data_IF_580809132977
#
_entry.id   IF_580809132977
#
_cell.length_a   1.000
_cell.length_b   1.000
_cell.length_c   1.000
_cell.angle_alpha   90.00
_cell.angle_beta   90.00
_cell.angle_gamma   90.00
#
_symmetry.space_group_name_H-M   'P 1'
#
loop_
_entity.id
_entity.type
_entity.pdbx_description
1 polymer ?
#
# COMPACT_ATOMS: atom_id res chain seq x y z
N UNK A 1 -25.80 -7.69 24.89
CA UNK A 1 -24.86 -8.57 25.85
C UNK A 1 -23.78 -8.87 25.43
N UNK A 2 -23.00 -8.68 26.95
CA UNK A 2 -21.37 -8.90 26.76
C UNK A 2 -20.94 -10.25 26.01
N UNK A 3 -20.14 -10.32 25.48
CA UNK A 3 -19.38 -11.49 24.55
C UNK A 3 -19.08 -12.92 25.80
N UNK A 4 -19.48 -13.69 25.46
CA UNK A 4 -19.07 -15.10 26.47
C UNK A 4 -17.39 -14.89 26.20
N UNK A 5 -16.63 -14.26 26.99
CA UNK A 5 -15.11 -15.02 26.84
C UNK A 5 -14.77 -15.18 28.56
N UNK A 6 -15.14 -16.81 28.77
CA UNK A 6 -14.34 -17.59 29.63
C UNK A 6 -12.74 -17.78 29.15
N UNK A 7 -11.51 -17.73 29.60
CA UNK A 7 -10.29 -19.13 28.83
C UNK A 7 -10.91 -20.35 28.48
N UNK A 8 -11.86 -21.11 29.21
CA UNK A 8 -12.55 -22.68 28.37
C UNK A 8 -13.14 -22.07 27.22
N UNK A 9 -13.51 -21.05 26.46
CA UNK A 9 -14.47 -20.82 25.08
C UNK A 9 -12.68 -20.95 24.69
N UNK A 10 -12.13 -19.47 24.31
CA UNK A 10 -10.91 -18.89 23.77
C UNK A 10 -10.29 -19.18 23.86
N UNK A 11 -8.51 -19.45 23.86
CA UNK A 11 -7.12 -18.53 24.11
C UNK A 11 -6.33 -17.59 22.77
N UNK A 12 -7.13 -17.61 21.54
CA UNK A 12 -6.21 -17.58 20.48
C UNK A 12 -7.14 -16.50 19.52
N UNK A 13 -6.68 -15.43 18.55
CA UNK A 13 -7.06 -14.69 18.28
C UNK A 13 -6.19 -14.49 16.90
N UNK A 14 -6.82 -14.34 15.30
CA UNK A 14 -6.48 -14.36 14.80
C UNK A 14 -5.47 -12.32 14.58
N UNK A 15 -5.07 -12.49 13.58
CA UNK A 15 -3.88 -11.09 13.69
C UNK A 15 -5.18 -10.01 13.37
N UNK A 16 -5.16 -8.60 14.18
CA UNK A 16 -6.03 -7.94 13.61
C UNK A 16 -5.42 -6.87 12.78
N UNK A 17 -4.00 -6.61 12.93
CA UNK A 17 -2.88 -6.12 12.19
C UNK A 17 -1.59 -6.84 12.41
N UNK A 18 -0.50 -5.87 11.37
CA UNK A 18 0.69 -6.89 11.69
C UNK A 18 1.77 -5.90 12.32
N UNK A 19 1.14 -5.13 12.70
CA UNK A 19 2.00 -3.97 13.74
C UNK A 19 2.09 -4.85 15.42
N UNK A 20 1.21 -5.12 16.05
CA UNK A 20 0.98 -5.26 17.32
C UNK A 20 1.92 -6.64 17.49
N UNK A 21 2.09 -8.20 16.20
CA UNK A 21 2.92 -9.27 16.25
C UNK A 21 3.96 -8.76 15.79
N UNK A 22 4.60 -7.45 15.68
CA UNK A 22 5.83 -6.87 15.03
C UNK A 22 6.32 -6.48 16.27
N UNK A 23 5.72 -5.79 17.24
CA UNK A 23 6.04 -5.42 18.46
C UNK A 23 6.42 -6.75 19.56
N UNK A 24 5.38 -7.51 19.44
CA UNK A 24 5.85 -8.79 20.02
C UNK A 24 6.60 -9.43 19.86
N UNK A 25 7.30 -9.73 18.69
CA UNK A 25 8.73 -10.61 17.88
C UNK A 25 9.63 -9.42 18.71
N UNK A 26 10.00 -8.01 18.24
CA UNK A 26 10.92 -7.69 18.82
C UNK A 26 11.19 -7.45 20.12
N UNK A 27 10.10 -7.58 21.28
CA UNK A 27 10.49 -7.63 22.46
C UNK A 27 11.05 -9.61 22.91
N UNK A 28 10.57 -10.24 22.47
CA UNK A 28 11.01 -11.76 22.32
C UNK A 28 12.52 -11.80 21.88
N UNK A 29 12.64 -11.37 20.40
CA UNK A 29 14.24 -11.41 19.96
C UNK A 29 14.95 -10.01 20.13
N UNK A 30 14.91 -9.30 21.25
CA UNK A 30 15.56 -7.97 21.41
C UNK A 30 16.78 -8.51 21.47
N UNK A 31 17.56 -9.03 21.80
CA UNK A 31 19.27 -9.34 21.93
C UNK A 31 19.52 -9.84 21.18
N UNK A 32 18.79 -10.73 19.84
CA UNK A 32 19.27 -10.82 18.94
C UNK A 32 19.08 -10.57 17.38
N UNK A 33 18.22 -9.20 17.64
CA UNK A 33 17.91 -8.12 16.57
C UNK A 33 19.30 -7.08 17.12
N UNK A 34 19.84 -6.64 15.61
CA UNK A 34 19.94 -5.44 15.27
C UNK A 34 19.52 -4.09 15.68
N UNK A 35 19.59 -3.01 16.28
CA UNK A 35 19.07 -1.28 16.22
C UNK A 35 19.71 -0.68 15.17
N UNK A 36 19.13 0.15 14.73
CA UNK A 36 17.83 0.24 14.27
C UNK A 36 17.40 -0.64 13.16
N UNK A 37 16.27 -1.00 13.69
CA UNK A 37 15.44 -3.15 12.80
C UNK A 37 14.41 -2.53 11.90
N UNK A 38 14.91 -2.51 10.55
CA UNK A 38 14.13 -2.46 9.66
C UNK A 38 13.33 -3.79 9.01
N UNK A 39 12.40 -3.71 8.81
CA UNK A 39 11.54 -4.66 7.99
C UNK A 39 10.19 -4.37 7.47
N UNK A 40 10.00 -5.08 6.12
CA UNK A 40 8.86 -5.09 5.56
C UNK A 40 7.90 -6.94 5.83
N UNK A 41 6.32 -6.77 6.08
CA UNK A 41 6.00 -7.71 5.85
C UNK A 41 4.35 -7.84 5.45
N UNK A 42 4.16 -8.68 4.62
CA UNK A 42 3.26 -8.80 3.78
C UNK A 42 2.61 -9.91 3.97
N UNK A 43 1.21 -10.19 4.65
CA UNK A 43 0.44 -11.06 4.90
C UNK A 43 -1.47 -10.28 4.93
N UNK A 44 -2.48 -11.61 4.93
CA UNK A 44 -3.68 -11.61 5.31
C UNK A 44 -4.08 -10.88 6.53
N UNK A 45 -4.95 -9.91 6.95
CA UNK A 45 -5.24 -9.73 8.26
C UNK A 45 -7.00 -9.99 8.75
N UNK A 46 -7.54 -10.12 10.15
CA UNK A 46 -8.47 -10.16 9.94
C UNK A 46 -9.49 -8.91 11.08
N UNK A 47 -10.62 -8.49 9.99
CA UNK A 47 -11.50 -7.53 11.34
C UNK A 47 -12.28 -8.28 11.29
N UNK A 48 -13.42 -8.19 12.22
CA UNK A 48 -14.80 -8.23 12.64
C UNK A 48 -15.62 -7.48 11.99
N UNK A 49 -15.60 -6.42 11.02
CA UNK A 49 -16.25 -4.91 11.04
C UNK A 49 -17.10 -5.56 10.29
N UNK A 50 -18.35 -4.42 10.08
CA UNK A 50 -19.21 -4.71 8.94
C UNK A 50 -18.78 -4.45 7.60
N UNK A 51 -18.78 -5.74 6.52
CA UNK A 51 -18.97 -5.54 5.54
C UNK A 51 -19.17 -4.55 4.24
N UNK A 52 -18.20 -3.94 3.38
CA UNK A 52 -18.64 -2.33 2.83
C UNK A 52 -17.95 -2.58 1.38
N UNK A 53 -17.78 -1.91 0.42
CA UNK A 53 -17.29 -2.27 -1.04
C UNK A 53 -15.37 -1.19 0.16
N UNK A 54 -14.38 -1.90 -0.63
CA UNK A 54 -13.05 -1.61 0.14
C UNK A 54 -13.27 -2.00 1.36
N UNK A 55 -13.94 -2.90 2.41
CA UNK A 55 -13.57 -3.12 3.50
C UNK A 55 -14.18 -4.82 3.73
N UNK A 56 -13.19 -5.33 3.03
CA UNK A 56 -13.39 -6.92 3.75
C UNK A 56 -12.68 -7.48 5.28
N UNK A 57 -13.47 -8.65 5.49
CA UNK A 57 -13.38 -9.04 6.91
C UNK A 57 -11.69 -9.55 6.80
N UNK A 58 -11.19 -10.34 5.58
CA UNK A 58 -10.00 -11.06 5.63
C UNK A 58 -9.20 -9.98 4.20
N UNK A 59 -8.24 -9.33 4.55
CA UNK A 59 -7.49 -8.64 3.23
C UNK A 59 -6.40 -8.18 3.68
N UNK A 60 -5.23 -8.21 2.37
CA UNK A 60 -3.81 -7.98 2.69
C UNK A 60 -3.13 -6.62 2.90
N UNK A 61 -2.33 -6.76 4.53
CA UNK A 61 -1.58 -5.66 4.44
C UNK A 61 -0.53 -5.87 4.26
N UNK A 62 0.80 -4.71 3.84
CA UNK A 62 2.08 -4.89 3.53
C UNK A 62 2.33 -3.64 4.34
N UNK A 63 3.33 -3.79 5.53
CA UNK A 63 3.64 -2.80 6.17
C UNK A 63 5.33 -2.45 6.37
N UNK A 64 5.85 -1.18 6.37
CA UNK A 64 7.22 -1.14 6.30
C UNK A 64 7.43 -0.68 7.69
N UNK A 65 8.45 -0.95 8.82
CA UNK A 65 8.41 -0.75 10.04
C UNK A 65 10.17 -0.60 10.62
N UNK A 66 9.99 0.27 11.04
CA UNK A 66 11.58 0.73 11.69
C UNK A 66 11.41 0.63 13.56
N UNK A 67 12.57 0.57 14.42
CA UNK A 67 12.62 -0.16 15.67
C UNK A 67 13.54 0.25 16.22
N UNK A 68 13.55 0.97 17.25
CA UNK A 68 15.16 1.59 18.06
C UNK A 68 15.13 2.64 17.53
N UNK A 69 14.88 3.96 16.71
CA UNK A 69 15.05 5.12 16.27
C UNK A 69 14.37 6.17 16.51
N UNK A 70 14.12 6.90 17.48
CA UNK A 70 13.16 8.51 17.63
C UNK A 70 13.62 9.31 16.19
N UNK A 71 14.82 9.14 15.38
CA UNK A 71 14.87 10.15 14.23
C UNK A 71 13.45 10.24 13.51
N UNK A 72 13.38 11.42 12.78
CA UNK A 72 12.29 11.98 11.94
C UNK A 72 13.01 11.43 10.48
N UNK A 73 14.21 11.24 10.21
CA UNK A 73 14.52 10.84 8.91
C UNK A 73 13.76 9.71 8.67
N UNK A 74 12.99 8.98 9.48
CA UNK A 74 12.63 7.47 9.58
C UNK A 74 11.18 7.96 8.56
N UNK A 75 10.74 8.76 8.96
CA UNK A 75 9.05 9.31 8.79
C UNK A 75 9.86 9.83 7.26
N UNK A 76 10.26 10.96 7.12
CA UNK A 76 10.78 11.00 5.79
C UNK A 76 10.81 10.15 5.00
N UNK A 77 11.67 9.27 5.01
CA UNK A 77 11.95 7.45 4.21
C UNK A 77 10.59 6.98 4.12
N UNK A 78 9.71 6.77 5.12
CA UNK A 78 8.31 6.22 5.26
C UNK A 78 7.66 6.95 3.84
N UNK A 79 7.78 8.42 4.17
CA UNK A 79 6.63 9.50 2.87
C UNK A 79 7.43 9.02 1.70
N UNK A 80 8.99 8.93 1.47
CA UNK A 80 9.38 8.21 -0.08
C UNK A 80 8.87 7.06 -0.48
N UNK A 81 9.45 6.28 0.64
CA UNK A 81 8.49 4.70 0.40
C UNK A 81 6.59 5.01 -0.61
N UNK A 82 5.93 5.98 -0.10
CA UNK A 82 4.63 5.76 -0.24
C UNK A 82 4.71 6.13 -1.67
N UNK A 83 5.22 7.48 -2.13
CA UNK A 83 5.51 8.48 -3.29
C UNK A 83 6.13 7.62 -4.17
N UNK A 84 7.23 6.68 -3.86
CA UNK A 84 8.20 5.79 -5.14
C UNK A 84 7.30 4.69 -5.05
N UNK A 85 6.60 4.01 -4.63
CA UNK A 85 5.64 3.14 -4.71
C UNK A 85 4.56 3.25 -5.35
N UNK A 86 3.99 4.33 -5.12
CA UNK A 86 2.38 5.07 -6.16
C UNK A 86 2.95 5.62 -7.30
N UNK A 87 4.33 6.06 -7.74
CA UNK A 87 4.65 6.99 -8.74
C UNK A 87 4.54 5.33 -9.51
N UNK A 88 5.22 4.14 -9.21
CA UNK A 88 5.71 2.87 -9.84
C UNK A 88 4.07 2.47 -10.14
N UNK A 89 3.33 2.52 -9.39
CA UNK A 89 1.57 1.66 -9.98
C UNK A 89 1.54 2.71 -10.98
N UNK A 90 1.79 3.58 -11.06
CA UNK A 90 0.96 4.95 -11.93
C UNK A 90 -0.15 5.63 -11.81
N UNK A 91 -0.59 5.22 -10.39
CA UNK A 91 -1.93 5.73 -10.01
C UNK A 91 -2.39 7.06 -10.07
N UNK A 92 -2.97 8.16 -10.88
CA UNK A 92 -3.57 9.26 -10.70
C UNK A 92 -3.71 9.65 -9.44
N UNK A 93 -3.62 11.35 -9.19
CA UNK A 93 -4.41 11.88 -8.03
C UNK A 93 -3.94 11.42 -6.28
N UNK A 94 -3.07 10.94 -6.18
CA UNK A 94 -2.19 10.33 -5.58
C UNK A 94 -2.16 11.77 -3.77
N UNK A 95 -2.81 11.36 -2.51
CA UNK A 95 -2.42 12.46 -1.66
C UNK A 95 -2.21 12.16 -0.51
N UNK A 96 -1.01 11.89 -0.03
CA UNK A 96 -0.62 12.05 0.98
C UNK A 96 -0.86 12.74 1.68
N UNK A 97 -1.72 12.51 3.23
CA UNK A 97 -1.83 13.33 4.33
C UNK A 97 -0.62 13.51 5.88
N UNK A 98 -0.56 14.32 6.22
CA UNK A 98 0.19 13.85 7.39
C UNK A 98 -0.34 14.91 8.50
N UNK A 99 -0.04 14.44 9.62
CA UNK A 99 -0.61 15.31 10.77
C UNK A 99 0.65 14.93 11.88
N UNK A 100 0.75 15.30 13.04
CA UNK A 100 1.18 14.67 14.32
C UNK A 100 0.07 14.79 15.79
N UNK A 101 -0.05 13.46 16.82
CA UNK A 101 -0.17 13.42 17.79
C UNK A 101 -0.60 14.26 18.59
N UNK A 102 0.97 14.92 18.53
CA UNK A 102 1.04 15.78 19.38
C UNK A 102 0.40 17.25 19.24
N UNK A 103 0.50 17.71 18.04
CA UNK A 103 -0.57 18.64 17.39
C UNK A 103 -1.70 18.52 17.53
N UNK A 104 -2.57 17.58 17.43
CA UNK A 104 -3.76 17.22 18.00
C UNK A 104 -4.34 17.47 19.50
N UNK A 105 -2.81 16.90 20.47
CA UNK A 105 -2.81 17.25 22.20
C UNK A 105 -2.79 18.69 22.20
N UNK A 106 -1.74 19.64 21.60
CA UNK A 106 -1.68 20.88 21.51
C UNK A 106 -3.21 21.82 21.20
N UNK A 107 -3.98 21.44 20.07
CA UNK A 107 -5.46 21.92 19.92
C UNK A 107 -6.10 21.70 21.02
N UNK A 108 -5.90 20.46 22.26
CA UNK A 108 -6.55 20.15 23.22
C UNK A 108 -6.55 21.26 24.03
N UNK A 109 -5.08 21.28 24.64
CA UNK A 109 -4.30 22.25 24.85
C UNK A 109 -4.68 23.81 25.28
N UNK A 110 -4.57 24.12 23.75
CA UNK A 110 -5.34 25.37 23.48
C UNK A 110 -6.88 25.95 24.04
N UNK A 111 -7.74 24.44 23.60
CA UNK A 111 -8.92 24.67 24.43
C UNK A 111 -9.11 24.90 25.66
N UNK A 112 -8.14 24.41 26.60
CA UNK A 112 -8.40 24.40 27.69
C UNK A 112 -8.50 22.93 28.85
N UNK A 113 -8.78 22.00 27.69
CA UNK A 113 -9.53 20.27 27.98
C UNK A 113 -8.65 19.35 27.18
N UNK A 114 -7.07 19.70 27.69
CA UNK A 114 -6.45 18.25 27.33
C UNK A 114 -7.21 16.86 27.78
N UNK A 115 -7.79 16.88 28.53
CA UNK A 115 -8.36 15.75 29.06
C UNK A 115 -9.65 14.97 28.01
N UNK A 116 -9.61 16.29 27.04
CA UNK A 116 -10.78 15.66 25.85
C UNK A 116 -10.53 15.42 24.69
N UNK A 117 -8.87 15.56 24.39
CA UNK A 117 -7.96 15.21 22.61
C UNK A 117 -8.93 13.91 22.64
N UNK A 118 -9.62 13.30 23.03
CA UNK A 118 -10.16 11.73 22.52
C UNK A 118 -11.54 12.09 21.26
N UNK A 119 -12.16 13.18 22.23
CA UNK A 119 -13.47 13.23 21.88
C UNK A 119 -13.25 14.62 20.77
N UNK A 120 -12.14 15.34 20.68
CA UNK A 120 -11.92 16.32 20.24
C UNK A 120 -11.65 15.72 18.47
N UNK A 121 -10.59 14.33 18.64
CA UNK A 121 -10.29 14.29 17.31
C UNK A 121 -11.67 13.24 16.76
N UNK A 122 -12.33 12.24 17.58
CA UNK A 122 -13.29 11.74 17.18
C UNK A 122 -14.48 12.23 16.38
N UNK A 123 -14.63 13.98 17.14
CA UNK A 123 -15.75 15.12 16.00
C UNK A 123 -14.88 15.59 14.64
N UNK A 124 -13.59 15.93 15.32
CA UNK A 124 -12.86 15.95 14.02
C UNK A 124 -12.73 15.07 12.85
N UNK A 125 -12.63 13.45 13.05
CA UNK A 125 -13.01 12.70 11.88
C UNK A 125 -14.40 12.80 11.22
N UNK A 126 -15.15 13.06 11.32
CA UNK A 126 -16.47 13.56 10.71
C UNK A 126 -16.87 14.95 9.76
N UNK A 127 -15.60 15.77 9.85
CA UNK A 127 -15.59 16.79 9.52
C UNK A 127 -16.19 17.03 7.85
N UNK A 128 -15.37 16.19 7.22
CA UNK A 128 -15.99 16.34 5.83
C UNK A 128 -16.84 15.58 5.58
N UNK A 129 -17.70 15.05 6.62
CA UNK A 129 -18.76 14.58 6.49
C UNK A 129 -19.91 14.88 6.95
N UNK A 130 -20.08 15.71 8.38
CA UNK A 130 -20.88 16.56 8.97
C UNK A 130 -21.13 17.84 8.81
N UNK A 131 -19.94 18.42 8.24
CA UNK A 131 -19.43 19.77 7.79
C UNK A 131 -19.32 20.41 9.68
N UNK A 132 -18.61 21.75 9.58
CA UNK A 132 -18.04 22.10 10.62
C UNK A 132 -18.93 22.60 11.46
N UNK A 133 -20.66 22.89 11.05
CA UNK A 133 -21.71 22.95 12.20
C UNK A 133 -21.59 21.80 13.14
N UNK A 134 -22.09 20.67 12.47
CA UNK A 134 -22.11 19.29 12.70
C UNK A 134 -20.92 18.82 13.58
N UNK A 135 -19.75 19.32 13.19
CA UNK A 135 -18.70 19.00 14.43
C UNK A 135 -18.71 20.16 15.39
N UNK A 136 -19.12 21.18 15.42
CA UNK A 136 -19.13 22.63 16.22
C UNK A 136 -20.43 21.96 17.74
N UNK A 137 -21.85 21.23 17.14
CA UNK A 137 -22.45 21.06 17.79
C UNK A 137 -22.34 19.70 18.64
N UNK A 138 -21.55 18.66 17.85
CA UNK A 138 -20.56 17.40 18.67
C UNK A 138 -19.83 17.99 20.24
N UNK A 139 -18.85 18.58 19.50
CA UNK A 139 -18.15 19.18 20.40
C UNK A 139 -18.98 19.75 21.35
N UNK A 140 -19.68 20.57 21.57
CA UNK A 140 -20.50 21.03 22.45
C UNK A 140 -21.45 20.02 23.10
N UNK A 141 -21.66 19.14 22.83
CA UNK A 141 -22.55 18.10 23.32
C UNK A 141 -21.38 17.12 24.29
N UNK A 142 -20.24 16.84 23.65
CA UNK A 142 -19.39 16.25 24.85
C UNK A 142 -18.63 17.13 25.78
N UNK A 143 -19.14 18.55 25.90
CA UNK A 143 -18.66 19.62 26.85
C UNK A 143 -18.03 20.18 26.64
N UNK A 144 -17.20 20.53 25.65
CA UNK A 144 -16.21 21.45 24.76
C UNK A 144 -16.87 22.98 25.19
N UNK A 145 -16.13 23.71 25.53
CA UNK A 145 -16.66 25.20 26.18
C UNK A 145 -16.71 26.01 24.58
N UNK A 146 -17.49 27.12 24.38
CA UNK A 146 -17.93 27.70 23.25
C UNK A 146 -15.98 28.16 22.83
N UNK A 147 -14.99 28.77 23.67
CA UNK A 147 -14.10 29.57 23.59
C UNK A 147 -13.08 28.52 22.95
N UNK A 148 -13.19 27.19 23.08
CA UNK A 148 -12.82 26.42 22.83
C UNK A 148 -13.39 25.69 20.98
N UNK A 149 -14.11 26.09 20.97
CA UNK A 149 -14.87 25.77 19.97
C UNK A 149 -14.28 26.55 19.29
N UNK A 150 -13.94 28.18 19.17
CA UNK A 150 -13.41 29.02 18.42
C UNK A 150 -12.23 28.80 17.99
N UNK A 151 -11.17 28.55 18.88
CA UNK A 151 -9.73 28.16 18.63
C UNK A 151 -10.04 26.76 17.96
N UNK A 152 -10.77 26.01 17.92
CA UNK A 152 -11.28 24.62 16.91
C UNK A 152 -11.30 25.27 15.00
N UNK A 153 -12.02 26.28 15.28
CA UNK A 153 -12.69 26.90 14.23
C UNK A 153 -11.25 27.07 13.61
N UNK A 154 -10.44 28.37 14.27
CA UNK A 154 -9.39 29.34 13.70
C UNK A 154 -8.52 28.20 13.05
N UNK A 155 -7.99 27.16 13.90
CA UNK A 155 -7.20 25.95 13.24
C UNK A 155 -7.54 25.64 12.35
N UNK A 156 -8.71 25.00 12.08
CA UNK A 156 -9.08 24.12 10.49
C UNK A 156 -9.21 24.65 9.02
N UNK A 157 -9.93 26.78 9.76
CA UNK A 157 -9.74 27.70 8.70
C UNK A 157 -8.45 27.98 7.83
N UNK A 158 -7.55 27.65 8.59
CA UNK A 158 -6.22 27.52 7.82
C UNK A 158 -5.88 27.27 6.66
N UNK A 159 -5.14 28.21 5.89
CA UNK A 159 -5.37 27.44 4.38
C UNK A 159 -3.89 27.51 3.53
N UNK A 160 -3.53 27.16 2.53
CA UNK A 160 -2.20 27.68 2.47
C UNK A 160 -1.13 26.27 2.05
N UNK A 161 -0.04 26.57 1.84
CA UNK A 161 0.51 25.45 1.47
C UNK A 161 1.51 25.00 2.95
N UNK A 162 1.97 24.08 3.15
CA UNK A 162 2.52 23.36 4.55
C UNK A 162 3.50 24.41 5.18
N UNK A 163 4.19 25.25 4.90
CA UNK A 163 4.74 25.86 5.51
C UNK A 163 3.83 27.66 5.84
N UNK A 164 3.28 27.73 5.06
CA UNK A 164 2.23 28.57 5.47
C UNK A 164 1.12 28.33 6.90
N UNK A 165 0.90 27.26 6.56
CA UNK A 165 -0.10 25.98 7.98
C UNK A 165 0.59 25.47 8.67
N UNK A 166 1.76 25.94 9.10
CA UNK A 166 2.54 25.35 10.36
C UNK A 166 3.15 26.83 11.17
N UNK A 167 3.21 27.45 10.37
CA UNK A 167 3.63 29.03 10.66
C UNK A 167 2.23 29.68 11.62
N UNK A 168 0.71 29.13 10.96
CA UNK A 168 -0.25 29.92 11.52
C UNK A 168 -0.32 29.02 12.42
N UNK A 169 -0.64 27.34 12.88
CA UNK A 169 -0.52 26.79 13.97
C UNK A 169 0.22 27.05 14.89
N UNK A 170 1.68 27.77 14.22
CA UNK A 170 2.71 28.12 15.41
C UNK A 170 2.41 29.38 16.51
N UNK A 171 1.43 30.08 15.35
CA UNK A 171 1.15 31.07 16.38
C UNK A 171 -0.38 31.10 17.39
N UNK A 172 -1.11 30.47 16.79
CA UNK A 172 -2.65 29.87 17.50
C UNK A 172 -2.07 28.96 18.73
N UNK A 173 -0.89 27.89 18.62
CA UNK A 173 -0.88 27.15 19.61
C UNK A 173 0.76 27.64 20.06
N UNK A 174 1.17 29.00 20.06
CA UNK A 174 2.26 29.26 20.94
C UNK A 174 2.02 28.96 22.65
N UNK A 175 0.99 28.61 23.23
CA UNK A 175 1.57 28.48 25.00
C UNK A 175 1.17 26.79 25.09
N UNK A 176 0.94 25.88 23.96
CA UNK A 176 1.06 24.64 23.86
C UNK A 176 2.28 23.89 23.31
N UNK A 177 2.64 23.61 25.03
CA UNK A 177 3.55 22.76 24.60
C UNK A 177 4.24 21.38 23.39
N UNK A 178 3.07 20.38 23.97
CA UNK A 178 2.52 19.76 22.91
C UNK A 178 2.49 20.03 21.37
N UNK A 179 1.83 21.06 20.91
CA UNK A 179 1.33 22.27 19.85
C UNK A 179 2.58 21.90 19.40
N UNK A 180 3.36 22.87 19.88
CA UNK A 180 4.82 23.43 19.19
C UNK A 180 6.03 21.76 18.70
N UNK A 181 5.88 21.33 20.09
CA UNK A 181 6.35 20.21 19.47
C UNK A 181 6.13 19.88 18.33
N UNK A 182 4.91 18.98 17.71
CA UNK A 182 4.27 18.74 17.17
C UNK A 182 4.80 18.95 15.40
N UNK A 183 4.73 20.73 15.52
CA UNK A 183 4.74 21.54 14.53
C UNK A 183 6.75 21.62 14.42
N UNK A 184 6.95 21.21 15.47
CA UNK A 184 8.71 21.29 15.10
C UNK A 184 8.54 19.90 14.20
N UNK A 185 8.11 18.78 14.85
CA UNK A 185 8.58 17.36 14.37
C UNK A 185 8.16 17.19 12.78
N UNK A 186 7.09 18.13 12.40
CA UNK A 186 6.25 18.28 10.91
C UNK A 186 7.45 19.19 10.31
N UNK A 187 7.77 19.87 10.72
CA UNK A 187 8.55 21.10 10.06
C UNK A 187 10.08 20.28 9.41
N UNK A 188 10.35 19.47 11.16
CA UNK A 188 11.57 18.63 10.41
C UNK A 188 11.57 17.49 9.44
N UNK A 189 10.30 16.95 9.59
CA UNK A 189 10.10 15.43 8.68
C UNK A 189 10.02 15.89 7.46
N UNK A 190 9.10 17.45 7.35
CA UNK A 190 8.90 18.24 6.00
C UNK A 190 10.71 18.44 5.04
N UNK A 191 11.19 18.70 5.75
CA UNK A 191 12.38 19.28 5.35
C UNK A 191 13.30 17.95 5.01
N UNK A 192 13.39 17.08 5.59
CA UNK A 192 14.47 15.50 5.44
C UNK A 192 13.72 15.19 4.02
N UNK A 193 12.24 15.23 4.01
CA UNK A 193 11.19 14.46 3.16
C UNK A 193 11.98 15.52 1.48
N UNK A 194 11.87 16.64 1.42
CA UNK A 194 12.01 17.69 0.30
C UNK A 194 13.56 17.12 0.08
N UNK A 195 14.85 16.90 1.04
CA UNK A 195 16.13 16.62 0.38
C UNK A 195 16.14 15.19 0.21
N UNK A 196 14.92 14.19 0.37
CA UNK A 196 15.01 12.50 0.21
C UNK A 196 14.19 12.50 -1.48
N UNK A 197 12.81 13.12 -1.65
CA UNK A 197 12.22 13.06 -2.68
C UNK A 197 12.80 13.46 -4.05
N UNK A 198 12.31 12.25 -4.79
CA UNK A 198 12.20 12.56 -6.61
C UNK A 198 11.24 13.80 -6.61
N UNK A 199 12.16 14.42 -7.83
CA UNK A 199 10.76 15.51 -8.31
C UNK A 199 9.75 14.71 -9.36
N UNK A 200 10.15 13.64 -10.08
CA UNK A 200 9.59 12.69 -10.87
C UNK A 200 8.27 12.00 -9.84
N UNK A 201 8.46 11.73 -8.67
CA UNK A 201 6.68 11.37 -8.21
C UNK A 201 5.75 12.88 -8.26
N UNK A 202 5.04 12.58 -8.88
CA UNK A 202 3.51 13.56 -9.04
C UNK A 202 2.17 13.52 -7.84
N UNK A 203 2.93 12.10 -6.50
CA UNK A 203 2.09 12.79 -4.95
C UNK A 203 1.68 13.73 -4.78
N UNK A 204 1.02 14.38 -4.24
CA UNK A 204 0.66 15.85 -3.13
C UNK A 204 1.20 15.09 -1.63
N UNK A 205 2.06 15.79 -1.06
CA UNK A 205 2.17 15.96 0.08
C UNK A 205 1.51 16.87 1.21
N UNK A 206 0.39 16.72 2.14
CA UNK A 206 -0.30 17.68 3.38
C UNK A 206 0.14 18.46 4.64
N UNK A 207 -0.07 18.62 5.20
CA UNK A 207 -0.34 18.66 6.13
C UNK A 207 -1.79 19.06 6.32
N UNK A 208 -2.71 18.05 6.94
CA UNK A 208 -3.75 18.14 7.16
C UNK A 208 -4.29 17.92 8.80
N UNK A 209 -4.44 19.06 9.58
CA UNK A 209 -5.13 18.81 11.30
C UNK A 209 -6.29 17.91 11.19
N UNK A 210 -6.79 17.87 10.37
CA UNK A 210 -8.40 17.07 10.30
C UNK A 210 -7.97 15.74 10.58
N UNK A 211 -6.90 15.19 10.15
CA UNK A 211 -6.16 14.15 9.91
C UNK A 211 -6.06 13.44 11.28
N UNK A 212 -7.24 12.71 12.03
CA UNK A 212 -7.25 12.86 13.48
C UNK A 212 -7.49 11.00 13.61
N UNK A 213 -7.64 10.00 12.12
CA UNK A 213 -7.50 8.86 12.59
C UNK A 213 -6.09 8.20 12.45
N UNK A 214 -6.30 6.82 13.20
CA UNK A 214 -5.09 6.40 13.61
C UNK A 214 -5.49 5.31 14.75
N UNK A 215 -4.51 4.09 14.71
CA UNK A 215 -4.60 3.88 16.09
C UNK A 215 -4.19 4.48 17.13
N UNK A 216 -4.88 3.70 18.35
CA UNK A 216 -4.99 4.43 19.55
C UNK A 216 -3.45 4.64 20.13
N UNK A 217 -2.07 3.79 19.38
CA UNK A 217 -1.23 3.75 19.87
C UNK A 217 -0.25 4.66 19.68
N UNK A 218 -0.80 5.49 18.40
CA UNK A 218 0.38 6.34 18.03
C UNK A 218 0.54 7.52 18.77
N UNK A 219 1.96 8.45 18.91
CA UNK A 219 2.52 9.33 20.07
C UNK A 219 2.82 10.67 18.98
N UNK A 220 3.66 9.65 17.54
CA UNK A 220 4.46 11.24 17.16
C UNK A 220 3.10 11.74 15.44
N UNK A 221 4.39 11.75 14.35
CA UNK A 221 3.36 11.72 13.20
C UNK A 221 3.05 10.47 12.55
N UNK A 222 1.82 11.16 12.33
CA UNK A 222 0.82 10.27 11.41
C UNK A 222 0.30 10.81 9.91
N UNK A 223 0.51 9.06 9.37
CA UNK A 223 0.15 9.39 7.62
C UNK A 223 -0.99 8.67 6.83
N UNK A 224 -1.72 9.64 6.77
CA UNK A 224 -2.90 8.56 5.61
C UNK A 224 -2.79 8.88 3.43
N UNK A 225 -2.85 7.85 3.46
CA UNK A 225 -2.43 8.11 1.71
C UNK A 225 -4.15 7.35 1.28
N UNK A 226 -4.59 8.56 0.08
CA UNK A 226 -5.92 8.25 -0.58
C UNK A 226 -5.41 8.38 -1.96
N UNK A 227 -6.18 8.19 -2.94
CA UNK A 227 -6.25 8.44 -4.28
C UNK A 227 -7.33 9.03 -4.26
N UNK A 228 -7.06 10.76 -5.08
CA UNK A 228 -8.66 11.27 -5.08
C UNK A 228 -9.13 11.41 -6.72
N UNK A 229 -8.66 10.14 -7.13
CA UNK A 229 -9.54 9.74 -8.45
C UNK A 229 -10.68 9.05 -8.15
N UNK A 230 -10.40 8.05 -7.48
CA UNK A 230 -11.43 7.51 -7.37
C UNK A 230 -12.71 7.54 -5.68
N UNK A 231 -13.47 7.23 -5.48
CA UNK A 231 -14.37 7.25 -4.36
C UNK A 231 -14.35 6.29 -3.35
N UNK A 232 -13.16 5.99 -3.02
CA UNK A 232 -12.31 4.81 -1.81
C UNK A 232 -11.99 5.62 -0.91
N UNK A 233 -11.53 4.53 0.40
CA UNK A 233 -11.20 5.01 1.80
C UNK A 233 -9.85 5.34 1.60
N UNK A 234 -9.12 5.59 2.44
CA UNK A 234 -7.76 5.48 2.52
C UNK A 234 -7.17 4.51 2.24
N UNK A 235 -6.07 3.93 1.37
CA UNK A 235 -4.92 3.05 0.32
C UNK A 235 -3.98 2.79 1.41
N UNK A 236 -3.59 3.99 2.29
CA UNK A 236 -2.46 3.50 3.34
C UNK A 236 -2.43 4.21 4.36
N UNK A 237 -2.05 3.93 5.40
CA UNK A 237 -1.64 5.03 6.73
C UNK A 237 -0.86 4.67 7.69
N UNK A 238 -0.11 5.13 8.54
CA UNK A 238 0.85 4.92 9.75
C UNK A 238 1.03 6.18 10.35
N UNK A 239 2.36 6.02 11.16
CA UNK A 239 2.64 6.48 11.97
C UNK A 239 3.76 6.21 12.92
N UNK A 240 4.45 7.10 14.07
CA UNK A 240 5.22 7.17 14.83
C UNK A 240 4.21 6.30 15.98
N UNK A 241 5.04 5.04 16.83
CA UNK A 241 4.42 4.37 17.92
C UNK A 241 5.51 4.52 19.10
N UNK A 242 5.73 5.30 20.14
CA UNK A 242 6.82 5.57 21.16
C UNK A 242 6.81 3.93 22.03
N UNK A 243 5.68 4.07 22.20
CA UNK A 243 5.57 3.06 23.66
C UNK A 243 4.52 1.78 23.28
N UNK A 244 4.82 1.42 22.28
CA UNK A 244 4.11 0.23 21.62
C UNK A 244 4.44 -1.20 22.55
N UNK A 245 6.13 -1.40 22.30
CA UNK A 245 6.53 -2.31 22.96
C UNK A 245 6.70 -2.36 24.43
N UNK A 246 6.02 -1.41 25.24
CA UNK A 246 5.80 -0.97 26.82
C UNK A 246 4.40 -1.97 27.12
N UNK A 247 3.31 -2.29 26.00
CA UNK A 247 2.43 -3.41 26.25
C UNK A 247 3.41 -4.91 26.58
N UNK A 248 3.90 -5.24 25.95
CA UNK A 248 5.11 -6.44 25.92
C UNK A 248 5.76 -6.38 27.52
N UNK A 249 6.50 -5.56 28.27
CA UNK A 249 7.04 -5.56 28.97
C UNK A 249 8.80 -4.71 28.34
N UNK A 250 9.04 -4.27 27.67
CA UNK A 250 9.87 -3.28 27.16
C UNK A 250 9.61 -2.10 26.74
N UNK A 251 9.89 -1.01 27.47
CA UNK A 251 10.03 0.12 27.41
C UNK A 251 10.92 1.15 26.88
N UNK A 252 10.57 2.07 26.10
CA UNK A 252 11.21 2.82 25.45
C UNK A 252 12.16 3.07 24.33
N UNK A 253 11.47 1.53 23.37
CA UNK A 253 11.86 1.23 22.19
C UNK A 253 10.50 2.10 21.46
N UNK A 254 11.28 2.86 20.70
CA UNK A 254 10.34 3.89 19.52
C UNK A 254 10.34 3.16 18.32
N UNK A 255 9.19 2.91 17.78
CA UNK A 255 9.53 3.03 16.73
C UNK A 255 8.07 3.52 15.76
N UNK A 256 8.18 3.44 14.06
CA UNK A 256 7.59 3.84 13.20
C UNK A 256 7.43 3.36 11.96
N UNK A 257 6.59 3.38 11.40
CA UNK A 257 5.84 2.45 10.50
C UNK A 257 4.66 2.99 9.42
N UNK A 258 4.33 2.33 8.12
CA UNK A 258 3.28 2.94 7.43
C UNK A 258 2.81 1.44 6.58
N UNK A 259 1.85 1.35 6.45
CA UNK A 259 0.73 0.12 5.66
C UNK A 259 0.30 0.17 4.53
N UNK A 260 0.36 -0.63 3.68
CA UNK A 260 -0.40 -0.71 2.17
C UNK A 260 -1.76 -1.23 2.52
N UNK A 261 -2.41 -0.65 2.04
CA UNK A 261 -4.34 -1.74 2.07
C UNK A 261 -4.44 -2.28 0.73
N UNK A 262 -3.03 -2.73 0.40
CA UNK A 262 -3.64 -3.88 -0.69
C UNK A 262 -4.55 -4.40 -1.63
N UNK A 263 -5.78 -4.41 -0.89
CA UNK A 263 -7.02 -4.96 -1.53
C UNK A 263 -7.62 -3.45 -2.16
N UNK A 264 -7.64 -2.21 -1.01
CA UNK A 264 -8.03 -1.13 -1.73
C UNK A 264 -7.08 -0.90 -2.67
N UNK A 265 -6.05 -0.86 -3.08
CA UNK A 265 -5.22 -0.17 -3.94
C UNK A 265 -5.50 -0.89 -5.46
N UNK A 266 -5.93 -2.42 -4.47
CA UNK A 266 -6.14 -3.34 -6.30
C UNK A 266 -7.29 -3.13 -6.42
N UNK A 267 -8.78 -3.14 -5.69
CA UNK A 267 -9.78 -1.82 -5.97
C UNK A 267 -9.83 -0.33 -6.81
N UNK A 268 -8.62 0.12 -6.38
CA UNK A 268 -8.16 2.02 -7.03
C UNK A 268 -8.13 1.37 -8.79
N UNK A 269 -6.63 0.23 -8.64
CA UNK A 269 -6.31 0.02 -10.05
C UNK A 269 -7.91 -0.76 -10.79
N UNK A 270 -7.90 -1.65 -10.14
CA UNK A 270 -9.57 -1.90 -11.52
C UNK A 270 -10.32 -1.24 -11.80
N UNK A 271 -10.76 0.15 -10.45
CA UNK A 271 -11.72 0.80 -11.17
C UNK A 271 -11.40 2.27 -12.15
N UNK A 272 -9.88 1.95 -12.49
CA UNK A 272 -9.27 2.90 -13.38
C UNK A 272 -9.14 1.98 -14.40
N UNK A 273 -9.12 0.78 -14.79
CA UNK A 273 -9.08 -0.29 -15.34
C UNK A 273 -7.42 -0.23 -16.09
N UNK A 274 -6.58 0.36 -14.63
CA UNK A 274 -5.30 0.25 -14.73
C UNK A 274 -3.97 -1.03 -14.67
N UNK A 275 -4.59 -1.98 -14.69
CA UNK A 275 -4.14 -3.36 -15.08
C UNK A 275 -3.05 -2.70 -15.93
N UNK A 276 -2.18 -3.68 -15.65
CA UNK A 276 -1.30 -4.17 -17.21
C UNK A 276 -2.53 -5.09 -18.05
N UNK A 277 -2.36 -4.99 -19.70
CA UNK A 277 -3.37 -6.07 -20.34
C UNK A 277 -2.52 -7.47 -20.24
N UNK A 278 -0.81 -7.33 -20.08
CA UNK A 278 -0.47 -8.49 -19.89
C UNK A 278 -0.77 -9.54 -18.82
N UNK A 279 -1.07 -9.31 -17.78
CA UNK A 279 -1.63 -9.82 -16.56
C UNK A 279 -2.44 -11.14 -16.40
N UNK A 280 -3.10 -11.86 -17.89
CA UNK A 280 -3.47 -12.83 -17.67
C UNK A 280 -3.58 -14.07 -18.10
N UNK A 281 -1.89 -13.97 -18.51
CA UNK A 281 -1.32 -14.95 -19.64
C UNK A 281 -0.06 -15.15 -18.53
N UNK A 282 0.36 -16.75 -18.64
CA UNK A 282 1.39 -16.79 -17.58
C UNK A 282 2.21 -17.59 -18.79
N UNK A 283 1.34 -18.34 -19.83
CA UNK A 283 1.94 -18.54 -21.15
C UNK A 283 2.35 -17.68 -21.78
N UNK A 284 3.62 -17.75 -22.31
CA UNK A 284 3.99 -16.40 -23.84
C UNK A 284 4.13 -17.45 -24.76
N UNK A 285 4.28 -18.65 -24.76
CA UNK A 285 4.20 -19.50 -26.23
C UNK A 285 3.59 -20.62 -26.24
N UNK A 286 2.60 -21.23 -27.37
CA UNK A 286 2.10 -22.16 -27.50
C UNK A 286 2.88 -23.29 -28.75
N UNK A 287 2.60 -23.94 -28.35
CA UNK A 287 3.61 -25.09 -29.45
C UNK A 287 2.08 -25.88 -30.09
N UNK A 288 2.03 -25.89 -31.67
CA UNK A 288 0.91 -26.74 -32.19
C UNK A 288 1.33 -28.43 -32.12
N UNK A 289 0.44 -28.91 -31.92
CA UNK A 289 0.30 -30.46 -31.94
C UNK A 289 -0.09 -30.60 -33.37
N UNK A 290 0.99 -31.51 -34.15
CA UNK A 290 0.30 -32.00 -35.27
C UNK A 290 0.45 -33.61 -35.54
N UNK A 291 0.50 -34.32 -34.09
CA UNK A 291 1.01 -35.42 -34.15
C UNK A 291 2.01 -36.14 -34.57
N UNK A 292 2.55 -37.12 -34.65
CA UNK A 292 3.48 -38.39 -35.06
C UNK A 292 5.03 -37.72 -34.76
N UNK A 293 5.82 -37.56 -35.50
CA UNK A 293 7.08 -37.53 -35.47
C UNK A 293 7.46 -35.91 -34.70
N UNK A 294 6.24 -34.95 -35.55
CA UNK A 294 6.17 -33.99 -35.20
C UNK A 294 5.41 -33.42 -33.56
N UNK A 295 4.96 -34.20 -33.24
CA UNK A 295 4.27 -34.01 -31.75
C UNK A 295 6.01 -34.59 -30.68
N UNK A 296 6.59 -35.67 -31.55
CA UNK A 296 7.97 -35.85 -30.40
C UNK A 296 8.99 -34.72 -30.51
N UNK A 297 8.63 -33.95 -31.82
CA UNK A 297 9.69 -32.84 -32.08
C UNK A 297 9.35 -31.19 -31.10
N UNK A 298 8.01 -31.21 -31.09
CA UNK A 298 7.45 -30.26 -30.53
C UNK A 298 8.04 -30.67 -28.81
N UNK A 299 7.48 -31.37 -28.30
CA UNK A 299 7.69 -31.99 -26.94
C UNK A 299 9.20 -31.75 -26.70
N UNK A 300 10.03 -32.20 -27.43
CA UNK A 300 11.68 -31.69 -27.25
C UNK A 300 12.26 -30.23 -27.20
N UNK A 301 10.85 -29.90 -28.18
CA UNK A 301 11.62 -27.85 -28.15
C UNK A 301 10.53 -27.63 -27.12
N UNK A 302 9.49 -27.85 -26.59
CA UNK A 302 8.77 -27.48 -25.40
C UNK A 302 10.04 -27.60 -24.33
N UNK A 303 10.72 -28.67 -23.77
CA UNK A 303 11.73 -28.92 -22.56
C UNK A 303 12.70 -28.20 -23.04
N UNK A 304 12.79 -27.35 -24.49
CA UNK A 304 14.60 -26.90 -24.65
C UNK A 304 14.51 -25.16 -23.89
N UNK A 305 13.01 -25.09 -24.66
CA UNK A 305 12.10 -23.39 -24.68
C UNK A 305 11.95 -23.61 -22.81
N UNK A 306 11.72 -24.51 -22.21
CA UNK A 306 11.12 -24.37 -20.28
C UNK A 306 12.61 -24.54 -19.88
N UNK A 307 13.99 -25.05 -20.38
CA UNK A 307 14.92 -25.10 -19.65
C UNK A 307 15.86 -22.96 -20.22
N UNK A 308 15.39 -22.57 -21.04
CA UNK A 308 15.62 -21.19 -21.64
C UNK A 308 14.78 -20.58 -20.38
N UNK A 309 13.96 -20.70 -19.58
CA UNK A 309 13.05 -19.72 -18.90
C UNK A 309 11.98 -19.38 -19.66
N UNK A 310 11.33 -19.65 -20.95
CA UNK A 310 9.82 -19.63 -21.52
C UNK A 310 9.06 -20.52 -21.22
N UNK A 311 8.00 -19.57 -20.66
CA UNK A 311 6.89 -20.39 -20.00
C UNK A 311 6.03 -20.75 -21.64
N UNK A 312 6.46 -22.35 -21.96
CA UNK A 312 6.09 -22.37 -22.95
C UNK A 312 4.71 -24.06 -22.47
N UNK A 313 3.81 -23.58 -23.27
CA UNK A 313 2.96 -25.15 -23.44
C UNK A 313 3.05 -25.83 -24.83
N UNK A 314 2.30 -26.72 -24.88
CA UNK A 314 1.55 -27.65 -26.08
C UNK A 314 -0.07 -27.66 -25.72
N UNK A 315 -0.39 -27.77 -26.99
CA UNK A 315 -1.82 -27.93 -27.20
C UNK A 315 -1.71 -30.01 -27.13
N UNK A 316 -2.43 -30.30 -26.24
CA UNK A 316 -2.22 -32.01 -25.67
C UNK A 316 -2.71 -32.41 -26.99
N UNK A 317 -3.33 -32.24 -27.57
CA UNK A 317 -4.65 -33.47 -28.80
C UNK A 317 -4.18 -32.88 -30.26
N UNK A 318 -3.29 -33.65 -31.03
CA UNK A 318 -3.18 -33.78 -32.37
C UNK A 318 -4.81 -33.55 -32.79
N UNK A 319 -4.75 -32.03 -33.20
CA UNK A 319 -6.23 -31.21 -33.66
C UNK A 319 -5.36 -30.27 -35.02
N UNK A 320 -6.54 -30.08 -35.53
CA UNK A 320 -7.08 -28.59 -36.81
C UNK A 320 -5.75 -27.37 -36.36
N UNK A 321 -5.05 -27.09 -37.22
CA UNK A 321 -4.47 -25.82 -37.45
C UNK A 321 -5.28 -24.91 -36.36
N UNK A 322 -6.52 -24.87 -37.29
CA UNK A 322 -7.62 -23.43 -36.92
C UNK A 322 -8.01 -23.66 -35.57
N UNK A 323 -8.41 -24.65 -34.76
CA UNK A 323 -8.61 -24.84 -33.71
C UNK A 323 -7.53 -24.61 -32.82
N UNK A 324 -6.57 -24.76 -32.95
CA UNK A 324 -5.47 -24.78 -31.95
C UNK A 324 -4.75 -22.82 -32.02
N UNK A 325 -5.32 -22.35 -33.00
CA UNK A 325 -4.69 -21.30 -33.29
C UNK A 325 -6.12 -20.22 -32.70
N UNK A 326 -7.44 -20.81 -32.28
CA UNK A 326 -8.58 -20.21 -32.01
C UNK A 326 -8.54 -20.35 -30.36
N UNK A 327 -7.73 -21.32 -29.66
CA UNK A 327 -7.31 -21.36 -28.22
C UNK A 327 -6.18 -20.84 -27.88
N UNK A 328 -5.09 -20.42 -28.96
CA UNK A 328 -4.19 -19.64 -28.36
C UNK A 328 -4.65 -17.98 -28.12
N UNK A 329 -5.20 -17.52 -29.24
CA UNK A 329 -6.08 -16.17 -29.43
C UNK A 329 -7.47 -15.96 -27.93
N UNK A 330 -7.65 -16.86 -27.31
CA UNK A 330 -9.00 -17.10 -26.71
C UNK A 330 -7.98 -16.75 -25.62
N UNK A 331 -6.76 -17.37 -25.40
CA UNK A 331 -6.02 -17.47 -24.30
C UNK A 331 -5.18 -16.23 -24.10
N UNK A 332 -5.48 -15.67 -25.08
CA UNK A 332 -4.36 -14.19 -25.12
C UNK A 332 -2.91 -14.81 -25.30
N UNK A 333 -2.24 -15.81 -25.52
CA UNK A 333 -1.02 -16.16 -25.66
C UNK A 333 -0.55 -15.30 -27.33
N UNK A 334 0.61 -14.97 -26.58
CA UNK A 334 1.22 -13.76 -27.66
C UNK A 334 1.92 -14.14 -28.81
N UNK A 335 2.54 -15.84 -28.60
CA UNK A 335 2.91 -16.01 -30.17
C UNK A 335 2.70 -17.88 -29.95
N UNK A 336 2.98 -18.19 -30.95
CA UNK A 336 2.73 -19.44 -31.66
C UNK A 336 3.96 -20.05 -32.24
N UNK A 337 4.16 -21.19 -32.00
CA UNK A 337 5.28 -22.28 -32.63
C UNK A 337 4.86 -23.68 -33.33
N UNK A 338 4.95 -23.56 -34.60
CA UNK A 338 4.55 -24.57 -35.61
C UNK A 338 5.45 -25.77 -36.06
N UNK A 339 5.59 -26.93 -35.57
CA UNK A 339 6.81 -27.65 -35.47
C UNK A 339 6.04 -28.46 -36.42
N UNK A 340 6.15 -28.24 -37.78
CA UNK A 340 6.15 -28.46 -39.53
C UNK A 340 6.89 -30.06 -39.25
N UNK A 341 7.07 -30.60 -40.50
CA UNK A 341 7.81 -31.28 -40.95
C UNK A 341 9.04 -31.07 -41.44
N UNK A 342 8.79 -29.42 -42.16
CA UNK A 342 10.03 -28.36 -42.61
C UNK A 342 10.98 -28.18 -41.35
N UNK A 343 10.27 -27.58 -40.28
CA UNK A 343 10.71 -27.66 -39.24
C UNK A 343 11.78 -28.43 -38.29
N UNK A 344 11.15 -29.44 -38.18
CA UNK A 344 11.54 -30.85 -38.19
C UNK A 344 13.12 -31.44 -38.79
N UNK A 345 12.87 -31.41 -40.17
CA UNK A 345 14.04 -31.40 -40.98
C UNK A 345 15.16 -30.84 -40.97
N UNK A 346 14.85 -29.46 -40.59
CA UNK A 346 16.07 -28.51 -40.43
C UNK A 346 15.92 -27.91 -39.14
N UNK A 347 15.78 -28.93 -38.14
CA UNK A 347 16.20 -28.25 -36.80
C UNK A 347 15.90 -27.18 -36.19
N UNK A 348 14.53 -26.42 -36.58
CA UNK A 348 13.90 -24.52 -36.50
C UNK A 348 12.91 -24.89 -36.00
N UNK A 349 12.27 -23.65 -35.66
CA UNK A 349 11.09 -23.23 -34.99
C UNK A 349 10.58 -21.83 -35.99
N UNK A 350 9.02 -22.24 -36.53
CA UNK A 350 8.06 -21.43 -37.00
C UNK A 350 7.77 -20.13 -36.03
N UNK A 351 7.81 -19.49 -35.53
CA UNK A 351 7.18 -18.86 -34.68
C UNK A 351 6.79 -17.15 -35.53
N UNK A 352 5.25 -17.39 -34.84
CA UNK A 352 4.38 -16.54 -35.24
C UNK A 352 4.07 -15.48 -34.18
N UNK A 353 3.98 -14.52 -34.15
CA UNK A 353 3.57 -13.41 -33.11
C UNK A 353 2.71 -12.76 -33.44
N UNK A 354 1.53 -12.87 -32.64
CA UNK A 354 0.02 -12.64 -32.95
C UNK A 354 -0.79 -11.04 -32.74
N UNK A 355 0.24 -10.09 -32.37
CA UNK A 355 -0.12 -8.85 -32.49
C UNK A 355 0.54 -7.99 -33.71
N UNK A 356 1.54 -8.66 -34.30
CA UNK A 356 2.40 -8.46 -35.61
C UNK A 356 1.73 -9.03 -36.80
N UNK A 357 1.16 -10.10 -36.68
CA UNK A 357 0.80 -11.08 -37.48
C UNK A 357 1.84 -11.97 -38.34
N UNK A 358 3.58 -11.43 -37.58
CA UNK A 358 4.96 -12.00 -38.52
C UNK A 358 4.73 -13.05 -38.44
N UNK A 359 5.70 -14.42 -38.98
CA UNK A 359 6.05 -15.64 -38.92
C UNK A 359 6.94 -15.46 -39.47
N UNK A 360 8.11 -15.87 -38.47
CA UNK A 360 9.65 -16.45 -38.90
C UNK A 360 10.05 -17.74 -38.89
N UNK A 361 11.06 -18.21 -39.33
CA UNK A 361 11.62 -19.37 -39.01
C UNK A 361 12.91 -19.08 -38.35
N UNK A 362 13.46 -19.34 -37.05
CA UNK A 362 14.53 -19.20 -36.34
C UNK A 362 14.89 -20.25 -35.69
N UNK A 363 15.92 -20.19 -35.13
CA UNK A 363 16.28 -21.02 -34.42
C UNK A 363 16.10 -21.28 -32.74
N UNK A 364 16.49 -22.19 -32.54
CA UNK A 364 16.49 -22.38 -30.83
C UNK A 364 16.71 -21.21 -29.81
N UNK A 365 17.68 -20.92 -30.22
CA UNK A 365 18.37 -19.80 -29.55
C UNK A 365 17.68 -18.31 -29.36
N UNK A 366 17.69 -17.83 -30.89
CA UNK A 366 16.79 -16.86 -31.43
C UNK A 366 15.50 -17.03 -31.44
N UNK A 367 14.62 -17.90 -31.02
CA UNK A 367 13.18 -18.11 -30.39
C UNK A 367 13.07 -17.42 -29.30
N UNK A 368 14.24 -18.12 -28.07
CA UNK A 368 14.64 -17.52 -26.53
C UNK A 368 14.76 -15.80 -27.06
N UNK A 369 15.41 -15.52 -27.59
CA UNK A 369 15.87 -14.33 -27.25
C UNK A 369 15.05 -13.25 -28.12
N UNK A 370 13.89 -13.86 -28.32
CA UNK A 370 12.47 -12.65 -29.59
C UNK A 370 11.74 -13.01 -27.94
N UNK A 371 11.47 -14.04 -27.54
CA UNK A 371 10.52 -14.21 -26.26
C UNK A 371 10.98 -13.89 -25.01
N UNK A 372 12.24 -13.71 -24.69
CA UNK A 372 12.48 -13.10 -23.77
C UNK A 372 12.70 -11.29 -23.39
N UNK A 373 12.60 -10.93 -24.49
CA UNK A 373 12.57 -9.37 -24.75
C UNK A 373 11.64 -9.25 -25.09
N UNK A 374 10.19 -9.66 -24.76
CA UNK A 374 8.97 -9.53 -25.33
C UNK A 374 8.17 -9.67 -23.60
N UNK A 375 8.98 -9.61 -22.89
CA UNK A 375 8.22 -9.49 -21.23
C UNK A 375 8.57 -8.25 -20.48
#
# INVERSE_FOLDING_TARGET
>A
SKPYSTPVVTERALRYDLTIPFARYVVMHQNELVFPFRRYQMQPVWRADRPQKGRYREFWQCDADVVGSTSLINEAELLCIYQSSFHQLNLPQIGIKINSRKLLAGLAEICGMPELMMEITIALDKLDKIGWDGVAKELAERGIAGTGIEKIKQVIEVTGNNEEKLAAFSEIMKDSESGLKGIEELKQTLAYHATLADKAWDSSLEVDISLARGLNYYTGVIVEVVCRAVKMGSIGGGGRYDDLTGLFGLKGLSGVGVSFGVDRIYDVIEELNAFPQELGTGTQVLLLNFGGENETYALQMLQQLRNGGIAAEIYPDAAKFDKQMKYANKRGIGFVILPGDEERAQQKLSLKNFTTGKQNMVDLQECIEILSSSK
#
